data_IF_962622004464
#
_entry.id   IF_962622004464
#
_cell.length_a   1.000
_cell.length_b   1.000
_cell.length_c   1.000
_cell.angle_alpha   90.00
_cell.angle_beta   90.00
_cell.angle_gamma   90.00
#
_symmetry.space_group_name_H-M   'P 1'
#
loop_
_entity.id
_entity.type
_entity.pdbx_description
1 polymer ?
#
# COMPACT_ATOMS: atom_id res chain seq x y z
N UNK A 1 -26.86 -49.15 -43.41
CA UNK A 1 -26.49 -49.05 -42.04
C UNK A 1 -25.65 -47.70 -41.73
N UNK A 2 -26.56 -46.57 -41.14
CA UNK A 2 -25.88 -44.80 -40.91
C UNK A 2 -25.48 -45.03 -39.87
N UNK A 3 -24.24 -44.36 -40.09
CA UNK A 3 -23.55 -44.14 -38.36
C UNK A 3 -23.20 -42.69 -38.41
N UNK A 4 -23.34 -42.02 -37.70
CA UNK A 4 -23.55 -40.51 -37.64
C UNK A 4 -22.44 -39.55 -37.34
N UNK A 5 -22.38 -38.19 -37.94
CA UNK A 5 -22.27 -37.38 -37.21
C UNK A 5 -20.77 -36.98 -35.94
N UNK A 6 -19.90 -35.96 -36.32
CA UNK A 6 -19.35 -35.30 -35.60
C UNK A 6 -18.00 -35.38 -35.77
N UNK A 7 -17.05 -34.85 -36.74
CA UNK A 7 -15.65 -34.06 -36.87
C UNK A 7 -15.50 -32.66 -36.44
N UNK A 8 -16.31 -32.47 -35.47
CA UNK A 8 -16.51 -30.98 -34.48
C UNK A 8 -15.35 -31.05 -33.50
N UNK A 9 -14.38 -31.65 -33.01
CA UNK A 9 -13.80 -31.31 -31.51
C UNK A 9 -12.06 -31.26 -32.38
N UNK A 10 -12.05 -30.05 -33.01
CA UNK A 10 -10.63 -29.47 -32.46
C UNK A 10 -10.63 -28.62 -31.56
N UNK A 11 -9.52 -29.11 -30.74
CA UNK A 11 -10.32 -28.76 -29.02
C UNK A 11 -10.56 -27.24 -28.35
N UNK A 12 -11.21 -27.45 -27.14
CA UNK A 12 -11.43 -26.15 -26.78
C UNK A 12 -10.27 -25.92 -25.25
N UNK A 13 -9.51 -27.32 -25.68
CA UNK A 13 -8.19 -27.28 -24.70
C UNK A 13 -6.65 -27.11 -25.00
N UNK A 14 -6.48 -25.36 -25.33
CA UNK A 14 -5.64 -24.87 -25.98
C UNK A 14 -5.54 -23.30 -24.93
N UNK A 15 -6.12 -22.51 -24.37
CA UNK A 15 -6.22 -21.59 -23.62
C UNK A 15 -5.88 -22.17 -21.62
N UNK A 16 -6.16 -22.84 -21.28
CA UNK A 16 -5.57 -22.65 -19.81
C UNK A 16 -4.03 -22.73 -19.08
N UNK A 17 -3.11 -22.87 -20.03
CA UNK A 17 -1.73 -22.96 -19.98
C UNK A 17 -0.90 -21.74 -20.00
N UNK A 18 -1.68 -20.86 -21.41
CA UNK A 18 -0.45 -19.60 -21.94
C UNK A 18 -0.85 -18.76 -20.25
N UNK A 19 -1.81 -18.40 -19.78
CA UNK A 19 -2.09 -17.68 -18.59
C UNK A 19 -1.39 -18.19 -17.34
N UNK A 20 -1.26 -20.06 -16.44
CA UNK A 20 -0.42 -20.37 -16.20
C UNK A 20 1.24 -20.17 -16.64
N UNK A 21 1.31 -19.79 -17.65
CA UNK A 21 2.93 -19.60 -18.49
C UNK A 21 3.48 -18.10 -18.11
N UNK A 22 2.21 -17.13 -18.38
CA UNK A 22 2.29 -15.53 -18.31
C UNK A 22 2.35 -15.57 -16.48
N UNK A 23 1.65 -15.80 -15.88
CA UNK A 23 1.98 -15.74 -14.56
C UNK A 23 2.99 -16.47 -14.36
N UNK A 24 3.80 -17.74 -14.09
CA UNK A 24 5.26 -18.40 -14.13
C UNK A 24 6.12 -17.18 -14.02
N UNK A 25 6.50 -16.48 -15.40
CA UNK A 25 7.27 -15.71 -16.35
C UNK A 25 6.88 -14.22 -15.56
N UNK A 26 5.66 -13.45 -15.02
CA UNK A 26 5.83 -12.62 -13.77
C UNK A 26 6.18 -13.03 -12.17
N UNK A 27 5.94 -13.99 -11.99
CA UNK A 27 6.43 -14.60 -10.64
C UNK A 27 8.09 -14.62 -10.85
N UNK A 28 8.75 -15.07 -11.76
CA UNK A 28 10.06 -15.21 -11.74
C UNK A 28 10.76 -13.55 -12.45
N UNK A 29 9.86 -13.08 -13.21
CA UNK A 29 10.57 -11.88 -12.73
C UNK A 29 10.13 -10.60 -11.88
N UNK A 30 9.06 -10.84 -10.60
CA UNK A 30 9.39 -10.61 -9.55
C UNK A 30 9.96 -11.25 -8.34
N UNK A 31 10.14 -12.24 -8.83
CA UNK A 31 11.69 -13.00 -8.15
C UNK A 31 12.68 -12.50 -8.16
N UNK A 32 13.15 -11.50 -9.27
CA UNK A 32 14.48 -11.09 -9.54
C UNK A 32 14.85 -9.41 -9.17
N UNK A 33 13.52 -9.08 -8.93
CA UNK A 33 13.08 -7.93 -8.19
C UNK A 33 13.53 -7.75 -6.53
N UNK A 34 14.35 -7.07 -5.92
CA UNK A 34 14.60 -7.10 -5.00
C UNK A 34 13.22 -6.42 -4.31
N UNK A 35 12.97 -7.13 -2.90
CA UNK A 35 11.34 -6.76 -2.35
C UNK A 35 12.69 -5.96 -0.87
N UNK A 36 12.51 -4.95 -1.70
CA UNK A 36 13.02 -3.64 -0.74
C UNK A 36 12.29 -2.76 0.24
N UNK A 37 11.14 -3.28 0.78
CA UNK A 37 10.12 -2.25 1.55
C UNK A 37 11.13 -2.08 3.21
N UNK A 38 11.87 -3.30 3.86
CA UNK A 38 12.68 -2.82 5.10
C UNK A 38 13.87 -1.77 4.57
N UNK A 39 14.27 -1.83 3.63
CA UNK A 39 15.27 -1.26 3.32
C UNK A 39 15.51 0.34 3.11
N UNK A 40 13.75 0.32 2.42
CA UNK A 40 13.18 1.92 2.58
C UNK A 40 12.56 2.47 3.61
N UNK A 41 11.86 1.39 4.50
CA UNK A 41 11.42 1.59 5.90
C UNK A 41 12.70 2.34 7.06
N UNK A 42 14.22 1.59 6.42
CA UNK A 42 15.11 1.91 7.44
C UNK A 42 16.03 3.14 7.29
N UNK A 43 15.81 3.46 5.97
CA UNK A 43 16.45 4.92 5.26
C UNK A 43 15.49 5.83 5.76
N UNK A 44 13.94 5.63 5.58
CA UNK A 44 12.93 6.45 5.93
C UNK A 44 13.12 7.19 7.22
N UNK A 45 13.59 5.96 8.43
CA UNK A 45 13.54 6.14 9.65
C UNK A 45 15.16 6.98 9.95
N UNK A 46 16.24 6.91 9.56
CA UNK A 46 17.15 7.49 9.47
C UNK A 46 17.40 8.49 9.19
N UNK A 47 16.39 9.03 8.11
CA UNK A 47 16.15 10.48 7.68
C UNK A 47 15.46 11.48 8.40
N UNK A 48 14.75 10.32 9.58
CA UNK A 48 13.82 11.08 10.16
C UNK A 48 14.44 11.82 11.41
N UNK A 49 14.83 10.64 11.93
CA UNK A 49 16.38 10.87 13.01
C UNK A 49 16.91 11.78 12.43
N UNK A 50 17.66 12.30 11.44
CA UNK A 50 18.09 13.31 11.52
C UNK A 50 17.40 14.86 10.66
N UNK A 51 15.99 14.70 11.18
CA UNK A 51 15.10 15.90 10.57
C UNK A 51 14.70 16.44 9.50
N UNK A 52 15.40 15.29 8.44
CA UNK A 52 15.52 15.25 6.90
C UNK A 52 13.68 14.17 6.32
N UNK A 53 12.41 15.40 6.86
CA UNK A 53 11.26 14.72 6.65
C UNK A 53 10.70 14.53 5.42
N UNK A 54 11.44 15.48 4.55
CA UNK A 54 10.99 15.44 3.10
C UNK A 54 11.61 14.06 2.33
N UNK A 55 13.06 13.38 3.00
CA UNK A 55 13.75 12.52 2.49
C UNK A 55 13.02 11.00 2.91
N UNK A 56 12.41 11.27 4.03
CA UNK A 56 11.91 10.13 5.13
C UNK A 56 10.05 9.77 4.41
N UNK A 57 9.72 10.67 3.83
CA UNK A 57 8.64 10.55 3.67
C UNK A 57 8.64 10.26 1.83
N UNK A 58 9.50 10.14 1.56
CA UNK A 58 10.05 9.72 0.19
C UNK A 58 10.06 7.97 0.33
N UNK A 59 11.03 7.87 0.65
CA UNK A 59 11.83 6.42 1.53
C UNK A 59 10.04 5.91 2.17
N UNK A 60 9.61 6.46 2.82
CA UNK A 60 8.27 5.38 3.31
C UNK A 60 7.19 5.03 2.40
N UNK A 61 7.20 6.25 1.54
CA UNK A 61 6.33 5.64 0.43
C UNK A 61 6.56 4.99 -0.78
N UNK A 62 8.28 4.71 -0.69
CA UNK A 62 8.80 3.48 -1.62
C UNK A 62 8.49 2.10 -1.15
N UNK A 63 8.38 2.46 0.69
CA UNK A 63 8.26 1.10 1.27
C UNK A 63 6.86 0.64 0.99
N UNK A 64 5.77 1.38 1.38
CA UNK A 64 4.52 1.20 1.11
C UNK A 64 4.19 0.69 -0.75
N UNK A 65 5.05 1.14 -1.43
CA UNK A 65 4.80 0.53 -2.55
C UNK A 65 5.59 -0.76 -3.05
N UNK A 66 6.67 -1.21 -2.11
CA UNK A 66 7.05 -2.49 -2.30
C UNK A 66 6.26 -3.59 -1.31
N UNK A 67 6.35 -2.70 -0.34
CA UNK A 67 4.65 -3.60 0.36
C UNK A 67 3.60 -3.01 0.14
N UNK A 68 2.57 -2.87 -0.35
CA UNK A 68 1.29 -2.27 0.26
C UNK A 68 0.51 -2.71 1.44
N UNK A 69 0.69 -4.24 1.99
CA UNK A 69 0.14 -4.68 3.49
C UNK A 69 0.79 -4.45 4.06
N UNK A 70 2.00 -4.03 4.40
CA UNK A 70 2.85 -3.10 5.52
C UNK A 70 2.30 -2.19 6.23
N UNK A 71 1.34 -2.36 6.85
CA UNK A 71 1.09 -1.67 8.12
C UNK A 71 1.54 -0.78 8.85
N UNK A 72 2.80 -1.13 8.71
CA UNK A 72 3.89 -0.37 9.60
C UNK A 72 4.87 0.77 8.69
N UNK A 73 4.92 0.45 7.55
CA UNK A 73 5.95 1.86 6.75
C UNK A 73 4.37 2.81 6.56
N UNK A 74 3.00 2.44 6.30
CA UNK A 74 2.00 3.19 6.29
C UNK A 74 1.86 3.48 7.19
N UNK A 75 1.88 3.59 8.38
CA UNK A 75 1.18 4.05 9.87
C UNK A 75 2.79 5.26 10.22
N UNK A 76 3.72 4.93 9.67
CA UNK A 76 4.99 6.06 9.59
C UNK A 76 4.95 7.19 8.65
N UNK A 77 4.65 6.69 7.61
CA UNK A 77 4.12 7.17 6.65
C UNK A 77 3.43 8.69 7.00
N UNK A 78 2.20 8.49 7.51
CA UNK A 78 0.87 9.39 8.14
C UNK A 78 1.82 10.46 9.04
N UNK A 79 2.36 9.35 10.28
CA UNK A 79 2.93 10.54 11.58
C UNK A 79 3.99 10.99 11.20
N UNK A 80 4.55 10.97 10.11
CA UNK A 80 6.33 11.76 9.35
C UNK A 80 5.34 12.77 8.00
N UNK A 81 4.36 12.25 7.78
CA UNK A 81 3.21 13.21 7.36
C UNK A 81 2.79 14.68 8.15
N UNK A 82 2.40 14.12 9.23
CA UNK A 82 2.06 15.53 10.41
C UNK A 82 2.79 15.93 10.67
N UNK A 83 4.14 15.81 11.22
CA UNK A 83 5.55 16.53 11.68
C UNK A 83 5.47 17.59 10.03
N UNK A 84 5.51 16.86 8.51
CA UNK A 84 5.98 17.64 7.80
C UNK A 84 5.34 18.95 7.46
N UNK A 85 3.66 18.39 7.00
CA UNK A 85 2.79 19.23 6.17
C UNK A 85 2.47 19.98 8.03
N UNK A 86 2.11 21.46 7.50
CA UNK A 86 1.14 22.49 8.12
C UNK A 86 -0.32 22.58 8.06
N UNK A 87 -0.87 21.83 6.90
CA UNK A 87 -1.98 22.47 6.52
C UNK A 87 -3.02 20.76 7.12
N UNK A 88 -3.91 20.77 7.92
CA UNK A 88 -4.62 20.13 8.49
C UNK A 88 -5.98 18.81 8.13
N UNK A 89 -6.06 19.68 6.52
CA UNK A 89 -5.98 18.91 5.39
C UNK A 89 -5.58 17.89 5.25
N UNK A 90 -4.57 17.92 4.18
CA UNK A 90 -3.45 17.60 3.77
C UNK A 90 -3.10 16.02 5.22
N UNK A 91 -2.89 16.22 6.21
CA UNK A 91 -2.59 15.11 7.22
C UNK A 91 -4.07 14.69 7.24
N UNK A 92 -5.47 15.05 7.47
CA UNK A 92 -6.43 14.48 7.76
C UNK A 92 -6.62 13.32 6.78
N UNK A 93 -6.64 13.67 5.34
CA UNK A 93 -6.37 12.98 4.14
C UNK A 93 -5.57 11.84 4.35
N UNK A 94 -4.25 12.05 4.69
CA UNK A 94 -3.51 10.97 5.19
C UNK A 94 -4.06 10.04 6.06
N UNK A 95 -4.38 10.32 6.97
CA UNK A 95 -5.06 9.81 8.15
C UNK A 95 -6.11 8.58 7.66
N UNK A 96 -6.99 9.30 6.74
CA UNK A 96 -7.86 8.65 6.24
C UNK A 96 -7.78 7.42 5.32
N UNK A 97 -7.22 7.82 4.72
CA UNK A 97 -5.93 6.92 3.37
C UNK A 97 -6.09 5.49 4.13
N UNK A 98 -5.18 6.06 5.49
CA UNK A 98 -4.45 4.46 6.27
C UNK A 98 -5.49 3.74 6.95
N UNK A 99 -6.67 4.57 7.54
CA UNK A 99 -7.50 4.02 7.86
C UNK A 99 -8.69 3.04 6.77
N UNK A 100 -8.94 3.92 6.18
CA UNK A 100 -9.71 3.48 4.64
C UNK A 100 -8.66 2.06 4.26
N UNK A 101 -7.45 1.57 4.23
CA UNK A 101 -7.12 0.06 4.48
C UNK A 101 -6.87 -0.73 5.34
N UNK A 102 -6.21 -0.26 6.64
CA UNK A 102 -6.11 -1.34 7.78
C UNK A 102 -6.72 -0.98 8.89
N UNK A 103 -8.49 -0.42 8.58
CA UNK A 103 -9.25 -0.02 10.01
C UNK A 103 -9.64 -1.73 10.33
N UNK A 104 -9.21 -1.81 11.36
CA UNK A 104 -9.16 -2.95 12.47
C UNK A 104 -8.27 -4.50 12.48
N UNK A 105 -7.21 -3.99 11.26
CA UNK A 105 -5.65 -4.79 11.09
C UNK A 105 -5.28 -5.06 12.43
N UNK A 106 -5.09 -3.58 13.17
CA UNK A 106 -4.45 -4.03 14.57
C UNK A 106 -5.19 -2.88 15.19
N UNK A 107 -5.95 -3.13 16.03
CA UNK A 107 -6.98 -2.45 16.75
C UNK A 107 -5.80 -0.86 17.59
N UNK A 108 -4.94 -1.20 17.85
CA UNK A 108 -4.01 -0.67 18.55
C UNK A 108 -3.66 0.63 17.49
N UNK A 109 -3.41 0.69 16.32
CA UNK A 109 -2.89 1.72 15.52
C UNK A 109 -4.05 2.46 15.27
N UNK A 110 -5.16 1.44 14.72
CA UNK A 110 -6.62 1.98 14.60
C UNK A 110 -7.25 2.70 15.42
N UNK A 111 -7.31 2.45 16.58
CA UNK A 111 -7.51 3.68 17.66
C UNK A 111 -6.78 4.77 17.79
N UNK A 112 -5.35 4.66 17.25
CA UNK A 112 -4.39 5.68 17.56
C UNK A 112 -4.82 7.03 15.90
N UNK A 113 -5.29 6.26 15.30
CA UNK A 113 -5.52 7.10 13.94
C UNK A 113 -6.65 7.41 13.93
N UNK A 114 -8.08 7.02 14.32
CA UNK A 114 -9.45 7.65 14.48
C UNK A 114 -9.68 8.63 15.48
N UNK A 115 -8.08 8.70 16.53
CA UNK A 115 -8.43 9.31 17.85
C UNK A 115 -7.50 10.72 16.90
N UNK A 116 -6.67 10.92 16.00
CA UNK A 116 -5.75 11.66 14.57
C UNK A 116 -7.16 12.39 14.07
N UNK A 117 -7.85 11.61 13.68
CA UNK A 117 -8.63 12.02 12.81
C UNK A 117 -10.02 12.85 12.97
N UNK A 118 -10.19 12.35 14.56
CA UNK A 118 -11.31 13.26 15.39
C UNK A 118 -10.75 14.51 15.38
N UNK A 119 -9.03 14.87 15.99
CA UNK A 119 -8.58 15.94 16.53
C UNK A 119 -8.26 16.57 15.35
N UNK A 120 -8.60 16.71 14.59
CA UNK A 120 -8.18 17.36 12.84
C UNK A 120 -9.40 17.38 12.05
N UNK A 121 -10.21 16.66 12.31
CA UNK A 121 -12.13 17.66 12.22
C UNK A 121 -12.21 18.65 13.03
N UNK A 122 -11.92 18.50 14.81
CA UNK A 122 -12.06 19.80 15.40
C UNK A 122 -11.57 20.66 15.00
N UNK A 123 -10.36 20.30 15.10
CA UNK A 123 -9.31 21.80 14.20
C UNK A 123 -9.70 22.31 13.15
N UNK A 124 -10.23 21.68 12.36
CA UNK A 124 -10.65 22.11 10.60
C UNK A 124 -11.78 23.42 11.01
N UNK A 125 -12.67 22.65 11.62
CA UNK A 125 -14.61 22.86 12.36
C UNK A 125 -13.66 24.33 13.07
N UNK A 126 -13.31 24.12 13.97
CA UNK A 126 -13.15 25.62 14.68
C UNK A 126 -11.87 26.76 14.67
N UNK A 127 -11.25 26.63 13.30
CA UNK A 127 -9.96 26.65 12.18
C UNK A 127 -8.96 27.57 13.29
N UNK A 128 -8.95 26.16 13.90
CA UNK A 128 -7.58 26.22 14.77
C UNK A 128 -6.53 25.79 13.74
N UNK A 129 -5.22 26.34 13.45
CA UNK A 129 -4.23 25.79 12.75
C UNK A 129 -3.24 25.29 13.48
#
# INVERSE_FOLDING_TARGET
MQMPIFNSLRPIIKKPKRDSAAYCIKKSIEAQDPFLNREYHYLASLAREKQDLGSALKYYKLACNEDPDDIRSHFQLYTTSEQYYKDSKTILDCYESFMKKFNGQDEYLSSIAAKRIRKFKEDIHFGKK
#
